data_IF_074995180771
#
_entry.id   IF_074995180771
#
_cell.length_a   1.000
_cell.length_b   1.000
_cell.length_c   1.000
_cell.angle_alpha   90.00
_cell.angle_beta   90.00
_cell.angle_gamma   90.00
#
_symmetry.space_group_name_H-M   'P 1'
#
loop_
_entity.id
_entity.type
_entity.pdbx_description
1 polymer ?
#
# COMPACT_ATOMS: atom_id res chain seq x y z
N UNK A 1 17.34 -25.18 8.43
CA UNK A 1 17.47 -23.52 9.19
C UNK A 1 16.40 -22.63 8.28
N UNK A 2 15.15 -22.04 9.09
CA UNK A 2 14.49 -21.70 8.40
C UNK A 2 14.26 -20.27 7.88
N UNK A 3 13.47 -19.74 6.75
CA UNK A 3 13.75 -18.80 6.11
C UNK A 3 13.12 -17.09 6.94
N UNK A 4 14.16 -16.65 7.63
CA UNK A 4 14.02 -15.63 7.75
C UNK A 4 13.37 -14.78 6.73
N UNK A 5 11.54 -14.84 6.71
CA UNK A 5 11.19 -13.81 5.81
C UNK A 5 11.33 -12.06 6.60
N UNK A 6 12.63 -11.72 6.16
CA UNK A 6 12.26 -10.34 6.37
C UNK A 6 11.24 -9.58 6.19
N UNK A 7 10.39 -9.01 7.01
CA UNK A 7 8.79 -8.50 6.64
C UNK A 7 9.32 -6.88 5.18
N UNK A 8 10.51 -6.98 5.06
CA UNK A 8 10.88 -6.26 4.04
C UNK A 8 10.85 -5.63 2.83
N UNK A 9 10.46 -7.03 2.24
CA UNK A 9 10.50 -7.16 0.72
C UNK A 9 9.14 -8.11 0.49
N UNK A 10 7.71 -8.02 0.75
CA UNK A 10 6.71 -8.47 0.53
C UNK A 10 6.56 -8.15 -1.21
N UNK A 11 6.62 -8.40 -1.70
CA UNK A 11 6.85 -7.82 -3.34
C UNK A 11 4.98 -8.11 -4.01
N UNK A 12 4.69 -7.66 -3.52
CA UNK A 12 3.45 -6.67 -3.65
C UNK A 12 3.41 -6.50 -5.76
N UNK A 13 2.27 -7.04 -6.28
CA UNK A 13 2.00 -6.62 -7.48
C UNK A 13 1.79 -5.06 -7.72
N UNK A 14 2.08 -4.58 -8.69
CA UNK A 14 1.75 -2.98 -9.48
C UNK A 14 0.07 -3.01 -8.69
N UNK A 15 -0.70 -3.61 -8.68
CA UNK A 15 -2.06 -3.80 -8.20
C UNK A 15 -2.63 -3.92 -7.23
N UNK A 16 -1.46 -4.65 -6.18
CA UNK A 16 -1.42 -4.44 -5.13
C UNK A 16 -1.33 -3.27 -3.88
N UNK A 17 0.01 -2.94 -4.83
CA UNK A 17 0.51 -1.63 -4.61
C UNK A 17 -0.68 -0.20 -3.87
N UNK A 18 -1.40 0.20 -5.82
CA UNK A 18 -2.47 0.98 -5.38
C UNK A 18 -3.59 0.75 -4.93
N UNK A 19 -3.67 -0.95 -4.67
CA UNK A 19 -4.81 -0.86 -4.05
C UNK A 19 -4.22 -0.34 -1.95
N UNK A 20 -2.97 -1.13 -1.70
CA UNK A 20 -2.39 -0.75 -0.69
C UNK A 20 -2.60 0.87 -0.08
N UNK A 21 -1.79 1.84 -1.21
CA UNK A 21 -2.00 3.39 -1.51
C UNK A 21 -3.13 4.08 -1.06
N UNK A 22 -4.36 3.36 -1.53
CA UNK A 22 -5.37 3.71 -1.50
C UNK A 22 -6.68 3.40 -0.33
N UNK A 23 -5.69 2.05 0.54
CA UNK A 23 -6.09 1.48 1.87
C UNK A 23 -5.45 2.75 2.60
N UNK A 24 -4.31 3.59 2.49
CA UNK A 24 -3.42 4.55 3.23
C UNK A 24 -4.50 6.18 3.03
N UNK A 25 -4.67 5.83 2.15
CA UNK A 25 -5.42 7.19 2.23
C UNK A 25 -7.36 7.24 3.07
N UNK A 26 -7.20 6.07 3.76
CA UNK A 26 -8.21 5.83 4.55
C UNK A 26 -9.55 5.60 3.57
N UNK A 27 -9.31 5.29 2.34
CA UNK A 27 -10.44 5.03 1.72
C UNK A 27 -11.49 3.63 2.02
N UNK A 28 -12.20 2.90 1.88
CA UNK A 28 -13.39 2.03 1.88
C UNK A 28 -13.08 0.78 1.03
N UNK A 29 -13.59 -0.59 0.97
CA UNK A 29 -13.67 -1.22 -0.01
C UNK A 29 -14.68 -0.96 -1.38
N UNK A 30 -15.70 -0.49 -0.71
CA UNK A 30 -16.46 0.39 -2.07
C UNK A 30 -15.93 1.56 -2.76
N UNK A 31 -15.45 2.58 -1.88
CA UNK A 31 -14.48 3.44 -2.66
C UNK A 31 -13.92 2.67 -3.80
N UNK A 32 -12.32 2.16 -3.32
CA UNK A 32 -11.37 1.81 -4.10
C UNK A 32 -11.90 0.90 -5.27
N UNK A 33 -13.49 -0.08 -4.97
CA UNK A 33 -14.02 -0.63 -6.06
C UNK A 33 -14.60 0.23 -6.98
N UNK A 34 -14.82 1.67 -6.61
CA UNK A 34 -15.23 3.03 -7.79
C UNK A 34 -14.36 2.90 -8.20
N UNK A 35 -13.39 3.06 -7.42
CA UNK A 35 -11.97 4.29 -8.15
C UNK A 35 -11.36 3.52 -9.29
N UNK A 36 -11.06 2.15 -8.69
CA UNK A 36 -10.38 0.84 -9.30
C UNK A 36 -10.98 0.28 -11.02
N UNK A 37 -12.77 0.49 -10.81
CA UNK A 37 -13.52 0.03 -12.01
C UNK A 37 -13.70 -1.54 -11.67
N UNK A 38 -13.62 -1.58 -10.09
CA UNK A 38 -13.50 -3.22 -10.28
C UNK A 38 -14.53 -3.34 -9.04
N UNK A 39 -15.05 -4.49 -8.86
CA UNK A 39 -15.95 -5.40 -7.62
C UNK A 39 -15.88 -5.18 -6.42
N UNK A 40 -16.23 -4.80 -5.59
CA UNK A 40 -15.97 -4.93 -3.77
C UNK A 40 -15.33 -5.86 -3.67
N UNK A 41 -15.81 -7.78 -4.08
CA UNK A 41 -15.28 -8.83 -4.25
C UNK A 41 -14.15 -9.11 -4.34
N UNK A 42 -13.78 -8.20 -5.43
CA UNK A 42 -12.31 -8.12 -6.08
C UNK A 42 -11.59 -7.45 -4.77
N UNK A 43 -11.70 -6.17 -4.34
CA UNK A 43 -10.85 -5.43 -3.43
C UNK A 43 -10.52 -6.36 -2.51
N UNK A 44 -11.79 -6.60 -1.91
CA UNK A 44 -11.69 -7.72 -0.71
C UNK A 44 -10.55 -9.07 -0.68
N UNK A 45 -10.79 -9.42 -2.03
CA UNK A 45 -9.57 -10.78 -2.62
C UNK A 45 -8.00 -10.24 -2.50
N UNK A 46 -8.00 -9.22 -3.09
CA UNK A 46 -6.89 -8.46 -3.38
C UNK A 46 -6.39 -8.06 -1.40
N UNK A 47 -7.38 -7.24 -0.96
CA UNK A 47 -6.84 -7.54 0.52
C UNK A 47 -6.52 -8.47 1.73
N UNK A 48 -6.85 -9.77 1.38
CA UNK A 48 -6.79 -10.80 1.76
C UNK A 48 -5.59 -11.05 1.46
N UNK A 49 -5.42 -11.21 -0.15
CA UNK A 49 -3.49 -11.74 -0.18
C UNK A 49 -2.57 -10.82 -0.48
N UNK A 50 -2.83 -9.67 0.09
CA UNK A 50 -1.99 -8.41 0.62
C UNK A 50 -1.71 -8.66 2.26
N UNK A 51 -2.83 -9.12 2.90
CA UNK A 51 -2.81 -9.23 4.43
C UNK A 51 -1.79 -10.52 4.76
N UNK A 52 -1.86 -11.54 3.54
CA UNK A 52 -0.89 -12.51 3.54
C UNK A 52 0.77 -12.48 3.49
N UNK A 53 0.78 -11.78 2.57
CA UNK A 53 1.79 -11.36 1.73
C UNK A 53 2.60 -10.88 2.83
N UNK A 54 2.13 -9.83 3.42
CA UNK A 54 2.67 -8.65 3.64
C UNK A 54 2.92 -9.15 5.41
N UNK A 55 1.94 -10.19 5.69
CA UNK A 55 1.78 -11.26 7.27
C UNK A 55 1.45 -10.18 8.20
N UNK A 56 0.00 -9.28 7.84
CA UNK A 56 -0.25 -8.69 8.77
C UNK A 56 -1.31 -9.37 8.80
N UNK A 57 -2.30 -8.99 9.80
CA UNK A 57 -3.28 -9.43 10.70
C UNK A 57 -4.75 -8.86 10.18
N UNK A 58 -4.54 -7.36 10.36
CA UNK A 58 -5.88 -6.52 9.85
C UNK A 58 -5.57 -4.55 9.10
N UNK A 59 -6.29 -4.15 8.33
CA UNK A 59 -6.09 -2.88 7.66
C UNK A 59 -5.48 -2.12 8.58
N UNK A 60 -5.34 -1.76 9.66
CA UNK A 60 -4.89 -0.51 10.00
C UNK A 60 -3.31 -1.68 10.02
N UNK A 61 -2.87 -2.69 10.65
CA UNK A 61 -1.55 -3.08 10.82
C UNK A 61 -0.79 -3.28 9.41
N UNK A 62 -1.66 -3.01 8.37
CA UNK A 62 -1.48 -3.09 7.07
C UNK A 62 -0.92 -1.86 6.77
N UNK A 63 -1.11 -0.78 6.94
CA UNK A 63 -1.04 0.56 6.73
C UNK A 63 0.01 0.88 7.61
N UNK A 64 0.30 0.73 8.75
CA UNK A 64 1.52 0.50 9.25
C UNK A 64 2.84 0.17 8.69
N UNK A 65 2.57 -1.47 8.39
CA UNK A 65 3.33 -2.12 7.48
C UNK A 65 3.65 -1.28 6.26
N UNK A 66 2.79 -0.47 5.48
CA UNK A 66 2.86 0.12 4.40
C UNK A 66 4.20 1.51 4.73
N UNK A 67 3.51 1.67 5.69
CA UNK A 67 4.29 3.87 6.17
C UNK A 67 5.96 3.32 6.48
N UNK A 68 6.17 1.52 7.59
CA UNK A 68 7.32 1.21 8.20
C UNK A 68 8.36 0.97 6.76
N UNK A 69 7.61 0.15 5.83
CA UNK A 69 8.57 0.29 4.63
C UNK A 69 8.76 1.17 3.71
N UNK A 70 7.74 2.90 3.36
CA UNK A 70 7.82 3.40 2.82
C UNK A 70 7.17 3.20 1.38
N UNK A 71 6.14 2.01 1.59
CA UNK A 71 5.44 1.72 0.05
C UNK A 71 4.05 2.94 -0.40
N UNK A 72 3.83 3.65 0.88
CA UNK A 72 2.82 4.75 0.74
C UNK A 72 2.72 6.06 1.43
N UNK A 73 2.78 7.40 0.59
CA UNK A 73 3.11 8.48 1.43
C UNK A 73 1.77 9.18 1.72
N UNK A 74 1.53 9.79 3.01
CA UNK A 74 0.20 10.07 3.56
C UNK A 74 0.22 11.84 3.44
N UNK A 75 -0.29 12.74 2.79
CA UNK A 75 -0.48 14.49 3.45
C UNK A 75 0.80 14.85 4.07
N UNK A 76 1.87 14.73 3.65
CA UNK A 76 2.84 15.17 4.13
C UNK A 76 3.63 14.23 5.75
N UNK A 77 3.10 13.61 5.87
CA UNK A 77 3.66 12.49 6.96
C UNK A 77 3.84 11.42 6.74
N UNK A 78 5.14 11.00 7.23
CA UNK A 78 6.50 9.81 7.37
C UNK A 78 6.56 9.51 5.20
N UNK A 79 6.56 10.67 4.73
CA UNK A 79 7.38 10.55 3.09
C UNK A 79 8.62 10.61 4.03
N UNK A 80 9.29 9.45 3.77
CA UNK A 80 10.88 9.41 3.39
C UNK A 80 11.14 10.28 2.07
N UNK A 81 11.55 11.19 2.35
CA UNK A 81 12.16 11.73 1.25
C UNK A 81 12.86 11.25 0.07
N UNK A 82 12.31 10.58 -1.16
CA UNK A 82 12.39 9.99 -2.06
C UNK A 82 13.29 11.14 -3.16
N UNK A 83 14.25 10.90 -3.59
CA UNK A 83 15.00 11.77 -4.30
C UNK A 83 13.81 12.22 -5.10
N UNK A 84 13.71 13.13 -5.39
CA UNK A 84 12.89 14.11 -6.28
C UNK A 84 13.21 14.52 -7.75
N UNK A 85 13.57 13.53 -8.22
CA UNK A 85 13.19 13.90 -9.91
C UNK A 85 12.15 14.23 -10.45
N UNK A 86 12.34 15.88 -10.16
CA UNK A 86 11.21 16.46 -11.30
C UNK A 86 10.78 17.67 -10.59
N UNK A 87 11.82 18.80 -9.91
CA UNK A 87 11.11 20.31 -10.09
C UNK A 87 12.19 21.09 -10.61
N UNK A 88 12.20 21.30 -12.04
CA UNK A 88 13.37 22.35 -12.21
C UNK A 88 12.61 23.67 -12.32
N UNK A 89 12.63 24.60 -11.79
CA UNK A 89 12.18 25.79 -11.43
C UNK A 89 11.45 26.67 -12.92
N UNK A 90 10.61 26.97 -13.37
CA UNK A 90 10.46 27.73 -14.45
C UNK A 90 9.39 29.17 -13.97
N UNK A 91 9.83 30.52 -13.74
CA UNK A 91 10.13 31.39 -14.02
C UNK A 91 11.03 32.14 -14.70
#
# INVERSE_FOLDING_TARGET
MATEKTASEAALSEREIEIVDLVAEGLTNHEIAARLEISKRTVDNHISNILTKTATDNRVSLVRWALQWGKVCLDNVNCCTLPSNSVTPNQ
#
